data_IF_633479151013
#
_entry.id   IF_633479151013
#
_cell.length_a   1.000
_cell.length_b   1.000
_cell.length_c   1.000
_cell.angle_alpha   90.00
_cell.angle_beta   90.00
_cell.angle_gamma   90.00
#
_symmetry.space_group_name_H-M   'P 1'
#
loop_
_entity.id
_entity.type
_entity.pdbx_description
1 polymer ?
#
# COMPACT_ATOMS: atom_id res chain seq x y z
N UNK A 1 43.92 -2.30 -6.99
CA UNK A 1 42.84 -3.02 -6.67
C UNK A 1 41.23 -3.07 -6.78
N UNK A 2 40.39 -2.80 -7.13
CA UNK A 2 39.03 -2.13 -7.64
C UNK A 2 38.02 -3.45 -6.98
N UNK A 3 37.75 -2.94 -5.67
CA UNK A 3 36.63 -4.23 -4.88
C UNK A 3 36.18 -4.10 -6.05
N UNK A 4 34.97 -5.15 -6.70
CA UNK A 4 33.66 -5.78 -7.14
C UNK A 4 32.73 -5.03 -6.72
N UNK A 5 31.71 -4.45 -6.82
CA UNK A 5 30.87 -3.86 -6.21
C UNK A 5 29.78 -5.20 -6.09
N UNK A 6 29.48 -5.71 -4.61
CA UNK A 6 28.62 -6.70 -4.90
C UNK A 6 27.54 -6.44 -5.69
N UNK A 7 27.32 -7.38 -6.64
CA UNK A 7 25.88 -6.55 -7.48
C UNK A 7 24.79 -7.41 -6.85
N UNK A 8 23.83 -6.62 -6.05
CA UNK A 8 22.81 -7.49 -5.45
C UNK A 8 21.50 -7.32 -6.71
N UNK A 9 21.75 -8.70 -7.44
CA UNK A 9 20.54 -8.90 -7.99
C UNK A 9 19.35 -8.92 -7.24
N UNK A 10 18.01 -8.46 -7.31
CA UNK A 10 16.99 -8.61 -7.24
C UNK A 10 16.16 -10.25 -6.90
N UNK A 11 16.48 -10.57 -6.37
CA UNK A 11 15.49 -11.97 -6.33
C UNK A 11 13.87 -11.91 -6.65
N UNK A 12 13.81 -13.16 -7.55
CA UNK A 12 12.26 -13.25 -7.45
C UNK A 12 11.68 -13.58 -6.54
N UNK A 13 11.88 -13.82 -5.02
CA UNK A 13 11.80 -13.48 -3.55
C UNK A 13 11.59 -12.49 -2.93
N UNK A 14 12.06 -11.45 -3.58
CA UNK A 14 11.94 -10.13 -3.33
C UNK A 14 10.74 -9.49 -3.76
N UNK A 15 10.93 -9.77 -4.98
CA UNK A 15 9.43 -9.52 -5.93
C UNK A 15 8.09 -9.47 -5.38
N UNK A 16 8.16 -11.37 -4.82
CA UNK A 16 6.67 -11.97 -4.06
C UNK A 16 6.80 -10.98 -2.42
N UNK A 17 7.43 -11.14 -2.38
CA UNK A 17 7.41 -10.02 -0.72
C UNK A 17 7.10 -9.05 -0.84
N UNK A 18 7.40 -8.03 -1.91
CA UNK A 18 6.71 -6.82 -2.16
C UNK A 18 5.06 -6.49 -2.84
N UNK A 19 5.14 -7.97 -3.72
CA UNK A 19 3.42 -8.02 -3.95
C UNK A 19 2.77 -8.30 -2.74
N UNK A 20 3.25 -9.31 -1.67
CA UNK A 20 2.38 -9.76 -1.05
C UNK A 20 2.14 -8.28 0.32
N UNK A 21 3.20 -7.99 0.36
CA UNK A 21 3.35 -6.44 1.29
C UNK A 21 2.13 -5.53 0.95
N UNK A 22 2.76 -5.31 -0.55
CA UNK A 22 1.73 -4.08 -1.12
C UNK A 22 0.11 -4.49 -1.11
N UNK A 23 -0.21 -5.83 -1.47
CA UNK A 23 -1.56 -6.09 -1.01
C UNK A 23 -2.08 -5.77 0.17
N UNK A 24 -1.39 -6.68 1.36
CA UNK A 24 -1.47 -6.40 2.68
C UNK A 24 -2.21 -4.99 3.01
N UNK A 25 -1.20 -4.36 2.83
CA UNK A 25 -0.80 -2.20 3.30
C UNK A 25 -2.65 -2.00 2.49
N UNK A 26 -2.73 -2.20 0.67
CA UNK A 26 -3.90 -2.04 -0.04
C UNK A 26 -5.38 -2.21 0.97
N UNK A 27 -5.05 -3.51 1.73
CA UNK A 27 -6.25 -4.27 2.19
C UNK A 27 -6.88 -3.41 3.22
N UNK A 28 -5.64 -3.46 4.06
CA UNK A 28 -5.43 -2.29 4.83
C UNK A 28 -6.44 -0.94 5.27
N UNK A 29 -5.52 -0.41 3.73
CA UNK A 29 -6.15 0.94 3.19
C UNK A 29 -7.28 0.95 2.86
N UNK A 30 -7.78 0.12 2.37
CA UNK A 30 -9.58 -0.10 1.58
C UNK A 30 -10.59 -0.27 2.91
N UNK A 31 -10.02 -0.99 4.01
CA UNK A 31 -10.73 -1.29 5.12
C UNK A 31 -11.10 0.24 5.94
N UNK A 32 -9.65 0.66 6.27
CA UNK A 32 -9.77 2.08 7.05
C UNK A 32 -10.52 3.08 6.08
N UNK A 33 -10.16 3.06 4.79
CA UNK A 33 -11.11 4.24 4.19
C UNK A 33 -12.63 3.97 3.94
N UNK A 34 -13.03 2.69 3.81
CA UNK A 34 -14.41 1.72 4.16
C UNK A 34 -15.02 2.42 5.49
N UNK A 35 -14.52 2.20 6.72
CA UNK A 35 -14.52 2.83 8.31
C UNK A 35 -14.65 4.10 8.36
N UNK A 36 -14.05 5.11 7.58
CA UNK A 36 -14.03 6.38 7.59
C UNK A 36 -15.13 6.48 7.15
N UNK A 37 -15.97 6.16 5.49
CA UNK A 37 -16.75 6.46 5.19
C UNK A 37 -17.88 6.00 6.02
N UNK A 38 -18.04 4.99 6.58
CA UNK A 38 -19.05 4.10 7.28
C UNK A 38 -19.86 5.17 8.59
N UNK A 39 -18.30 5.81 9.33
CA UNK A 39 -18.29 6.57 10.37
C UNK A 39 -19.10 7.78 10.28
N UNK A 40 -18.56 8.61 9.01
CA UNK A 40 -19.22 9.52 8.68
C UNK A 40 -21.23 9.42 8.27
N UNK A 41 -21.12 8.51 7.64
CA UNK A 41 -22.86 7.78 7.69
C UNK A 41 -23.33 7.78 8.66
N UNK A 42 -22.94 6.68 9.64
CA UNK A 42 -23.52 6.85 11.07
C UNK A 42 -23.42 8.27 11.81
N UNK A 43 -22.77 9.09 11.60
CA UNK A 43 -22.13 10.60 12.81
C UNK A 43 -23.88 11.26 13.14
N UNK A 44 -24.40 11.74 13.98
CA UNK A 44 -25.60 12.56 14.14
C UNK A 44 -25.61 13.99 12.79
N UNK A 45 -27.10 13.60 12.47
CA UNK A 45 -26.89 15.02 11.46
C UNK A 45 -27.16 16.14 12.81
N UNK A 46 -26.37 17.49 12.49
CA UNK A 46 -26.29 18.56 12.83
C UNK A 46 -24.91 18.45 14.16
N UNK A 47 -24.15 17.80 13.83
CA UNK A 47 -23.17 17.75 14.81
C UNK A 47 -21.52 18.11 14.43
N UNK A 48 -21.34 18.78 13.39
CA UNK A 48 -20.75 19.30 12.51
C UNK A 48 -19.44 18.81 11.81
N UNK A 49 -18.81 19.12 11.57
CA UNK A 49 -17.59 18.32 10.82
C UNK A 49 -16.81 17.03 11.69
N UNK A 50 -16.99 15.99 11.24
CA UNK A 50 -15.90 14.23 11.63
C UNK A 50 -14.80 14.61 11.40
N UNK A 51 -14.01 14.97 11.53
CA UNK A 51 -12.75 15.39 11.87
C UNK A 51 -11.73 13.73 12.18
N UNK A 52 -12.36 13.07 13.10
CA UNK A 52 -12.12 11.64 13.23
C UNK A 52 -12.21 10.76 12.12
N UNK A 53 -13.26 10.81 11.64
CA UNK A 53 -13.64 9.84 10.20
C UNK A 53 -12.98 10.44 9.30
N UNK A 54 -12.71 12.00 8.84
CA UNK A 54 -11.93 12.15 8.12
C UNK A 54 -10.84 11.76 7.64
N UNK A 55 -9.89 11.78 9.05
CA UNK A 55 -8.50 11.44 9.11
C UNK A 55 -8.06 9.89 8.89
N UNK A 56 -9.19 9.10 9.08
CA UNK A 56 -9.37 7.75 9.24
C UNK A 56 -9.87 7.59 7.61
N UNK A 57 -10.60 7.98 7.02
CA UNK A 57 -10.54 7.99 5.44
C UNK A 57 -9.29 8.04 4.98
N UNK A 58 -8.76 9.64 4.93
CA UNK A 58 -7.84 9.91 4.46
C UNK A 58 -6.72 9.35 4.70
N UNK A 59 -6.16 8.89 5.90
CA UNK A 59 -5.23 7.91 6.20
C UNK A 59 -5.51 6.59 5.43
N UNK A 60 -7.20 5.80 5.12
CA UNK A 60 -6.71 4.45 4.20
C UNK A 60 -6.76 4.50 3.05
N UNK A 61 -7.07 6.25 2.17
CA UNK A 61 -6.57 6.24 1.14
C UNK A 61 -5.01 6.45 0.86
N UNK A 62 -4.40 7.06 1.24
CA UNK A 62 -2.77 7.13 1.51
C UNK A 62 -2.07 5.65 1.69
N UNK A 63 -2.63 4.59 2.60
CA UNK A 63 -2.25 3.52 3.18
C UNK A 63 -2.79 2.70 1.67
N UNK A 64 -3.40 2.97 1.13
CA UNK A 64 -3.36 2.40 -0.04
C UNK A 64 -2.89 2.86 -1.89
N UNK A 65 -2.38 3.85 -1.16
CA UNK A 65 -1.49 4.26 -2.38
C UNK A 65 -0.23 3.69 -2.39
N UNK A 66 0.06 3.52 -0.82
CA UNK A 66 1.35 2.91 -0.64
C UNK A 66 1.09 1.45 -1.29
N UNK A 67 0.47 0.81 -0.38
CA UNK A 67 0.12 -0.77 -1.37
C UNK A 67 -0.08 -1.05 -2.05
N UNK A 68 -0.18 -0.03 -3.44
CA UNK A 68 -0.97 0.05 -4.67
C UNK A 68 0.75 0.12 -5.23
N UNK A 69 1.70 1.06 -4.93
CA UNK A 69 2.42 1.45 -5.51
C UNK A 69 4.12 0.04 -5.20
N UNK A 70 3.56 -0.39 -3.85
CA UNK A 70 4.58 -1.87 -3.43
C UNK A 70 4.11 -3.07 -4.47
N UNK A 71 2.87 -2.97 -4.60
CA UNK A 71 2.31 -4.00 -5.07
C UNK A 71 2.90 -4.46 -7.16
N UNK A 72 2.65 -2.98 -7.31
CA UNK A 72 3.05 -2.22 -9.22
C UNK A 72 4.45 -2.46 -8.95
N UNK A 73 5.68 -2.13 -7.70
CA UNK A 73 6.77 -2.43 -8.21
C UNK A 73 7.33 -3.94 -7.67
N UNK A 74 6.39 -4.63 -7.04
CA UNK A 74 6.55 -6.12 -6.76
C UNK A 74 6.32 -6.87 -7.94
N UNK A 75 5.65 -6.04 -9.09
CA UNK A 75 5.13 -7.44 -9.88
C UNK A 75 6.12 -6.86 -11.03
N UNK A 76 6.48 -5.09 -11.37
CA UNK A 76 7.57 -5.35 -12.13
C UNK A 76 8.95 -5.74 -11.93
N UNK A 77 9.16 -5.98 -10.75
CA UNK A 77 10.26 -6.62 -10.52
C UNK A 77 10.52 -8.50 -10.86
N UNK A 78 9.07 -8.78 -10.57
CA UNK A 78 9.11 -10.23 -10.96
C UNK A 78 9.11 -10.29 -12.73
N UNK A 79 8.34 -9.57 -13.45
CA UNK A 79 8.64 -9.44 -15.39
C UNK A 79 10.09 -9.74 -15.21
N UNK A 80 10.73 -8.72 -14.56
CA UNK A 80 12.29 -8.36 -15.28
C UNK A 80 12.83 -9.04 -14.73
N UNK A 81 12.52 -10.06 -13.90
CA UNK A 81 13.57 -11.46 -13.40
C UNK A 81 13.05 -12.79 -14.34
N UNK A 82 11.81 -12.22 -14.97
CA UNK A 82 11.19 -13.96 -16.04
C UNK A 82 12.06 -13.16 -16.83
N UNK A 83 12.41 -12.29 -17.88
CA UNK A 83 12.68 -11.51 -19.14
C UNK A 83 14.26 -11.58 -19.31
N UNK A 84 15.37 -12.26 -17.92
CA UNK A 84 16.22 -13.05 -17.81
C UNK A 84 16.72 -14.03 -17.55
#
# INVERSE_FOLDING_TARGET
>A
MQLAKPTVKPTVTDGRRLVTTGVVVLGIGFVATAAGSVWVILSPIGGGVNFGAAAVYLGGMLCGVVGLVLGIAGLVALRRGRAR
#
